data_IF_488915078814
#
_entry.id   IF_488915078814
#
_cell.length_a   1.000
_cell.length_b   1.000
_cell.length_c   1.000
_cell.angle_alpha   90.00
_cell.angle_beta   90.00
_cell.angle_gamma   90.00
#
_symmetry.space_group_name_H-M   'P 1'
#
loop_
_entity.id
_entity.type
_entity.pdbx_description
1 polymer ?
#
# COMPACT_ATOMS: atom_id res chain seq x y z
N UNK A 1 13.37 20.47 -12.77
CA UNK A 1 13.02 20.07 -11.57
C UNK A 1 14.26 19.91 -10.77
N UNK A 2 14.37 21.15 -10.05
CA UNK A 2 16.10 21.28 -9.09
C UNK A 2 16.57 20.17 -8.29
N UNK A 3 15.49 19.65 -8.13
CA UNK A 3 15.75 18.19 -6.75
C UNK A 3 16.63 17.30 -7.49
N UNK A 4 15.72 16.80 -8.84
CA UNK A 4 16.65 15.71 -9.52
C UNK A 4 17.85 16.20 -9.90
N UNK A 5 18.11 17.38 -10.34
CA UNK A 5 19.25 17.82 -11.37
C UNK A 5 20.70 18.15 -10.15
N UNK A 6 20.19 18.06 -9.14
CA UNK A 6 20.73 18.34 -7.89
C UNK A 6 21.28 17.12 -7.58
N UNK A 7 20.50 15.81 -8.23
CA UNK A 7 20.82 14.33 -7.41
C UNK A 7 21.65 13.68 -8.69
N UNK A 8 21.37 14.08 -9.88
CA UNK A 8 21.75 13.50 -11.05
C UNK A 8 21.86 14.90 -12.22
N UNK A 9 23.18 15.29 -11.94
CA UNK A 9 23.53 16.53 -13.14
C UNK A 9 24.15 16.38 -14.62
N UNK A 10 23.38 15.33 -15.16
CA UNK A 10 23.72 14.91 -16.64
C UNK A 10 22.37 15.05 -16.85
N UNK A 11 21.52 15.48 -16.29
CA UNK A 11 20.07 15.87 -16.29
C UNK A 11 19.52 16.73 -16.50
N UNK A 12 20.46 17.87 -16.63
CA UNK A 12 20.13 19.50 -15.83
C UNK A 12 19.63 19.77 -17.30
N UNK A 13 18.68 20.63 -17.73
CA UNK A 13 18.27 21.08 -18.91
C UNK A 13 17.31 20.27 -19.19
N UNK A 14 17.46 18.56 -19.84
CA UNK A 14 16.85 17.85 -20.16
C UNK A 14 14.91 18.49 -19.56
N UNK A 15 13.80 18.44 -21.24
CA UNK A 15 12.90 18.76 -21.08
C UNK A 15 12.03 17.11 -20.54
N UNK A 16 11.49 17.39 -19.72
CA UNK A 16 10.23 16.25 -19.76
C UNK A 16 9.70 15.30 -20.87
N UNK A 17 9.82 14.17 -21.33
CA UNK A 17 9.14 14.23 -22.46
C UNK A 17 7.99 13.22 -22.05
N UNK A 18 7.41 13.19 -20.98
CA UNK A 18 5.80 11.88 -20.41
C UNK A 18 6.04 12.51 -19.08
N UNK A 19 4.60 12.92 -18.91
CA UNK A 19 3.96 13.18 -17.33
C UNK A 19 2.53 12.11 -17.42
N UNK A 20 2.69 11.28 -16.07
CA UNK A 20 1.03 10.52 -15.98
C UNK A 20 1.08 11.25 -14.44
N UNK A 21 -0.32 10.87 -13.98
CA UNK A 21 -0.79 10.75 -12.55
C UNK A 21 -1.85 9.80 -12.55
N UNK A 22 -1.53 9.17 -10.90
CA UNK A 22 -2.62 7.97 -10.96
C UNK A 22 -3.05 8.21 -9.23
N UNK A 23 -3.99 7.51 -9.14
CA UNK A 23 -4.89 7.55 -7.64
C UNK A 23 -3.88 6.07 -6.98
N UNK A 24 -3.53 6.62 -5.71
CA UNK A 24 -2.85 5.82 -4.66
C UNK A 24 -3.61 5.31 -3.89
N UNK A 25 -4.11 4.13 -3.43
CA UNK A 25 -4.94 3.52 -2.49
C UNK A 25 -4.05 4.25 -1.42
N UNK A 26 -4.46 4.78 -0.25
CA UNK A 26 -4.25 5.18 1.67
C UNK A 26 -5.27 4.58 2.74
N UNK A 27 -4.54 3.43 2.90
CA UNK A 27 -4.84 2.97 4.43
C UNK A 27 -4.53 4.20 5.65
N UNK A 28 -5.47 4.34 7.04
CA UNK A 28 -5.21 5.09 7.90
C UNK A 28 -3.87 5.01 8.27
N UNK A 29 -3.39 3.59 8.69
CA UNK A 29 -2.08 3.19 9.16
C UNK A 29 -1.00 3.60 8.26
N UNK A 30 -0.97 3.43 6.45
CA UNK A 30 -0.47 2.98 6.32
C UNK A 30 0.04 1.52 5.16
N UNK A 31 -0.67 0.82 6.10
CA UNK A 31 -0.26 -1.13 6.16
C UNK A 31 -1.45 -1.46 5.28
N UNK A 32 -1.17 -2.25 4.42
CA UNK A 32 -1.62 -3.41 3.78
C UNK A 32 -3.16 -3.78 4.44
N UNK A 33 -4.34 -4.10 3.72
CA UNK A 33 -5.49 -4.64 4.04
C UNK A 33 -5.49 -5.94 3.71
N UNK A 34 -5.52 -7.72 4.03
CA UNK A 34 -6.41 -8.55 3.61
C UNK A 34 -7.60 -8.83 4.36
N UNK A 35 -8.81 -9.25 4.00
CA UNK A 35 -9.53 -9.02 4.92
C UNK A 35 -11.40 -9.84 4.44
N UNK A 36 -12.09 -9.94 5.03
CA UNK A 36 -13.00 -10.42 4.24
C UNK A 36 -13.94 -9.97 5.00
N UNK A 37 -14.49 -8.38 4.42
CA UNK A 37 -15.26 -6.99 4.68
C UNK A 37 -16.68 -7.90 5.41
N UNK A 38 -17.20 -8.94 4.50
CA UNK A 38 -18.65 -9.76 5.24
C UNK A 38 -18.50 -11.00 4.53
N UNK A 39 -19.59 -11.54 4.54
CA UNK A 39 -19.11 -13.19 3.85
C UNK A 39 -19.19 -13.32 2.50
N UNK A 40 -18.14 -13.57 2.09
CA UNK A 40 -18.00 -13.76 0.15
C UNK A 40 -17.65 -12.82 -0.40
N UNK A 41 -17.21 -11.29 0.47
CA UNK A 41 -16.72 -10.25 -0.04
C UNK A 41 -15.45 -9.84 0.87
N UNK A 42 -14.11 -9.99 -0.11
CA UNK A 42 -13.04 -9.64 0.14
C UNK A 42 -12.38 -8.48 -0.34
N UNK A 43 -11.36 -8.01 0.37
CA UNK A 43 -11.34 -6.80 0.37
C UNK A 43 -9.36 -6.75 0.57
N UNK A 44 -8.46 -6.20 -0.35
CA UNK A 44 -7.16 -6.20 -0.88
C UNK A 44 -7.42 -4.66 -0.94
N UNK A 45 -5.75 -4.00 -0.16
CA UNK A 45 -5.46 -2.81 -0.43
C UNK A 45 -4.21 -2.88 0.00
N UNK A 46 -3.17 -2.17 -0.98
CA UNK A 46 -2.16 -2.08 -0.74
C UNK A 46 -1.29 -0.90 0.47
N UNK A 47 -2.45 -0.10 0.87
CA UNK A 47 -1.70 0.73 1.89
C UNK A 47 -0.54 1.94 1.11
N UNK A 48 -0.78 1.93 0.08
CA UNK A 48 0.49 3.00 -0.92
C UNK A 48 1.24 2.20 -1.32
N UNK A 49 1.48 0.72 -1.00
CA UNK A 49 2.45 0.20 -1.59
C UNK A 49 2.51 -0.97 -2.24
N UNK A 50 1.35 -1.08 -3.26
CA UNK A 50 0.56 -2.22 -3.79
C UNK A 50 1.92 -2.63 -5.00
N UNK A 51 2.33 -2.24 -5.57
CA UNK A 51 3.83 -2.51 -6.38
C UNK A 51 5.06 -3.33 -5.58
N UNK A 52 5.11 -2.90 -4.13
CA UNK A 52 5.60 -4.04 -3.91
C UNK A 52 5.98 -5.46 -3.35
N UNK A 53 4.41 -4.88 -2.51
CA UNK A 53 3.80 -6.20 -1.93
C UNK A 53 2.75 -7.10 -2.51
N UNK A 54 1.95 -6.66 -3.63
CA UNK A 54 1.12 -7.09 -4.57
C UNK A 54 1.21 -8.47 -4.84
N UNK A 55 2.69 -9.27 -4.96
CA UNK A 55 2.39 -10.38 -4.97
C UNK A 55 2.23 -11.79 -3.74
N UNK A 56 2.53 -11.25 -2.16
CA UNK A 56 2.44 -11.18 -1.34
C UNK A 56 1.03 -11.20 -0.63
N UNK A 57 0.42 -9.89 -0.76
CA UNK A 57 -1.12 -9.54 -0.55
C UNK A 57 -2.00 -10.70 -1.43
N UNK A 58 -1.55 -11.00 -3.00
CA UNK A 58 -2.52 -11.93 -3.95
C UNK A 58 -2.10 -13.25 -3.11
N UNK A 59 -1.00 -13.95 -2.60
CA UNK A 59 -1.14 -14.79 -2.11
C UNK A 59 -1.92 -15.07 -0.91
N UNK A 60 -1.75 -14.24 -0.38
CA UNK A 60 -2.71 -14.25 1.40
C UNK A 60 -4.21 -13.96 1.16
N UNK A 61 -4.75 -13.16 -0.05
CA UNK A 61 -5.89 -13.26 -0.30
C UNK A 61 -6.42 -14.52 -0.82
N UNK A 62 -5.95 -15.16 -1.74
CA UNK A 62 -5.95 -16.68 -2.47
C UNK A 62 -6.08 -17.42 -0.98
N UNK A 63 -5.79 -17.49 -0.09
CA UNK A 63 -5.71 -18.44 1.01
C UNK A 63 -6.75 -17.98 1.61
N UNK A 64 -6.83 -16.89 1.48
CA UNK A 64 -8.10 -16.66 2.81
C UNK A 64 -9.14 -16.90 1.90
N UNK A 65 -9.64 -16.49 0.99
CA UNK A 65 -10.55 -17.21 -0.15
C UNK A 65 -10.73 -18.51 0.12
N UNK A 66 -9.78 -19.75 0.33
CA UNK A 66 -10.55 -20.94 -0.01
C UNK A 66 -10.16 -20.99 0.93
N UNK A 67 -10.31 -20.67 2.56
CA UNK A 67 -10.73 -21.24 3.85
C UNK A 67 -9.48 -21.48 4.49
N UNK A 68 -8.03 -20.97 4.25
CA UNK A 68 -6.94 -20.69 4.61
C UNK A 68 -6.59 -19.54 5.43
N UNK A 69 -5.18 -19.19 6.17
CA UNK A 69 -4.69 -18.73 6.74
C UNK A 69 -4.32 -17.25 5.50
N UNK A 70 -3.45 -16.27 6.17
CA UNK A 70 -3.09 -14.88 4.92
C UNK A 70 -2.04 -15.33 4.80
N UNK A 71 -1.11 -16.47 4.64
CA UNK A 71 0.19 -16.46 4.15
C UNK A 71 1.23 -16.38 4.75
N UNK A 72 0.87 -16.64 6.09
CA UNK A 72 1.85 -16.11 7.17
C UNK A 72 2.45 -14.58 7.45
N UNK A 73 1.49 -13.53 6.47
CA UNK A 73 1.21 -12.31 7.19
C UNK A 73 0.58 -12.32 8.39
N UNK A 74 0.98 -11.26 9.20
CA UNK A 74 0.55 -10.52 10.71
C UNK A 74 -1.57 -10.52 10.51
N UNK A 75 -2.06 -11.46 11.09
CA UNK A 75 -3.57 -11.49 10.67
C UNK A 75 -3.98 -9.64 10.98
N UNK A 76 -3.51 -9.65 12.52
CA UNK A 76 -3.83 -8.61 13.36
C UNK A 76 -3.80 -6.92 12.91
N UNK A 77 -2.32 -7.40 12.32
CA UNK A 77 -1.83 -6.20 11.51
C UNK A 77 -2.55 -5.65 10.01
N UNK A 78 -2.89 -6.67 9.10
CA UNK A 78 -3.68 -6.64 8.34
C UNK A 78 -5.10 -7.12 8.05
N UNK A 79 -6.10 -6.89 9.41
CA UNK A 79 -7.24 -7.11 9.35
C UNK A 79 -7.77 -5.75 9.33
N UNK A 80 -9.04 -6.07 9.14
CA UNK A 80 -10.17 -4.67 8.60
C UNK A 80 -10.31 -3.94 9.69
N UNK A 81 -10.75 -5.34 11.00
CA UNK A 81 -11.22 -4.78 11.97
C UNK A 81 -10.44 -4.34 12.95
N UNK A 82 -8.60 -4.42 12.90
CA UNK A 82 -8.12 -3.24 13.47
C UNK A 82 -7.83 -1.56 13.59
N UNK A 83 -9.07 -0.90 12.75
CA UNK A 83 -9.22 0.49 12.82
C UNK A 83 -10.52 0.71 14.25
N UNK A 84 -11.48 -0.62 14.37
CA UNK A 84 -12.28 -0.58 15.22
C UNK A 84 -11.85 -0.48 16.50
N UNK A 85 -10.95 -0.93 16.87
CA UNK A 85 -10.43 -0.87 18.09
C UNK A 85 -9.54 0.38 18.43
N UNK A 86 -9.41 1.08 17.37
CA UNK A 86 -8.19 2.80 17.50
C UNK A 86 -6.80 2.65 17.38
N UNK A 87 -6.36 1.80 16.60
CA UNK A 87 -5.14 1.14 17.10
C UNK A 87 -4.63 0.46 15.81
N UNK A 88 -4.48 0.84 14.36
CA UNK A 88 -3.03 0.75 13.83
C UNK A 88 -1.57 1.19 13.99
N UNK A 89 -1.16 -0.15 13.67
CA UNK A 89 0.39 0.09 13.86
C UNK A 89 0.62 1.05 12.57
N UNK A 90 1.45 2.33 12.55
CA UNK A 90 1.87 2.82 11.57
C UNK A 90 3.72 2.16 11.21
N UNK A 91 3.53 2.08 9.70
CA UNK A 91 4.45 1.67 8.99
C UNK A 91 5.46 3.07 9.18
N UNK A 92 6.75 2.87 8.91
CA UNK A 92 8.06 3.50 9.89
C UNK A 92 8.36 4.48 8.47
N UNK A 93 7.94 3.92 7.37
CA UNK A 93 8.43 4.56 5.65
C UNK A 93 6.85 4.83 5.45
N UNK A 94 6.36 5.78 5.77
CA UNK A 94 5.21 6.07 5.29
C UNK A 94 5.38 7.57 4.18
N UNK A 95 4.75 7.30 3.04
CA UNK A 95 5.07 8.22 2.21
C UNK A 95 4.09 9.00 2.56
N UNK A 96 4.26 10.58 3.34
CA UNK A 96 3.67 11.48 3.73
C UNK A 96 3.10 12.00 2.53
N UNK A 97 1.07 12.01 2.08
CA UNK A 97 0.41 13.12 0.76
C UNK A 97 1.58 14.05 1.14
N UNK A 98 1.49 14.64 -0.22
CA UNK A 98 1.97 16.24 -0.57
C UNK A 98 0.93 17.09 0.21
N UNK A 99 1.36 17.84 1.19
CA UNK A 99 0.33 18.71 2.27
C UNK A 99 0.04 19.43 1.26
N UNK A 100 -1.12 19.74 1.49
CA UNK A 100 -2.36 20.22 0.75
C UNK A 100 -2.33 21.94 0.83
#
# INVERSE_FOLDING_TARGET
MPEVEALLPGLAGQPLSRGWSAAVDHTPDALPIVDEARPGCFVVAGGGHGMMWGPALGEAAAELMTGGTRAGLPTAEVALDRFAVGGGARESISLKPPLA
#
